data_IF_525524755877
#
_entry.id   IF_525524755877
#
_cell.length_a   1.000
_cell.length_b   1.000
_cell.length_c   1.000
_cell.angle_alpha   90.00
_cell.angle_beta   90.00
_cell.angle_gamma   90.00
#
_symmetry.space_group_name_H-M   'P 1'
#
loop_
_entity.id
_entity.type
_entity.pdbx_description
1 polymer ?
#
# COMPACT_ATOMS: atom_id res chain seq x y z
N UNK A 1 -20.11 -12.86 16.09
CA UNK A 1 -19.92 -14.04 15.19
C UNK A 1 -18.02 -14.44 15.80
N UNK A 2 -18.35 -16.07 16.17
CA UNK A 2 -17.09 -17.05 17.02
C UNK A 2 -15.93 -16.69 15.84
N UNK A 3 -15.06 -16.14 16.65
CA UNK A 3 -13.50 -16.21 16.07
C UNK A 3 -12.89 -17.58 15.44
N UNK A 4 -12.44 -17.25 14.20
CA UNK A 4 -12.20 -18.49 13.71
C UNK A 4 -11.42 -17.99 12.81
N UNK A 5 -10.37 -18.95 12.16
CA UNK A 5 -9.25 -19.15 11.48
C UNK A 5 -10.40 -18.51 9.76
N UNK A 6 -11.59 -19.00 9.64
CA UNK A 6 -12.44 -18.81 8.52
C UNK A 6 -12.67 -17.39 8.63
N UNK A 7 -12.63 -16.48 9.96
CA UNK A 7 -14.11 -15.43 9.80
C UNK A 7 -13.71 -14.67 8.91
N UNK A 8 -12.55 -14.33 8.03
CA UNK A 8 -12.26 -13.29 7.08
C UNK A 8 -12.77 -14.11 5.67
N UNK A 9 -13.35 -15.03 5.10
CA UNK A 9 -13.92 -15.77 4.23
C UNK A 9 -15.00 -14.76 3.75
N UNK A 10 -15.21 -14.55 2.27
CA UNK A 10 -16.26 -13.17 2.04
C UNK A 10 -16.85 -14.14 0.78
N UNK A 11 -18.15 -13.80 0.68
CA UNK A 11 -19.09 -14.23 -0.43
C UNK A 11 -18.47 -13.16 -1.59
N UNK A 12 -17.43 -13.89 -2.50
CA UNK A 12 -17.09 -12.84 -3.49
C UNK A 12 -17.96 -12.17 -4.37
N UNK A 13 -18.94 -12.95 -4.68
CA UNK A 13 -20.09 -12.66 -6.09
C UNK A 13 -20.68 -11.26 -5.23
N UNK A 14 -21.34 -11.51 -3.64
CA UNK A 14 -22.18 -10.70 -3.27
C UNK A 14 -21.59 -9.04 -2.89
N UNK A 15 -20.05 -9.46 -2.30
CA UNK A 15 -19.16 -8.65 -2.22
C UNK A 15 -18.98 -7.23 -3.27
N UNK A 16 -18.41 -8.21 -4.23
CA UNK A 16 -18.66 -7.49 -5.64
C UNK A 16 -19.52 -6.50 -6.20
N UNK A 17 -20.65 -7.04 -6.06
CA UNK A 17 -21.68 -6.37 -6.36
C UNK A 17 -22.23 -5.23 -5.12
N UNK A 18 -21.73 -5.25 -4.33
CA UNK A 18 -21.53 -4.17 -3.12
C UNK A 18 -20.83 -2.91 -3.49
N UNK A 19 -19.49 -3.39 -3.81
CA UNK A 19 -18.57 -2.35 -4.11
C UNK A 19 -19.30 -1.66 -5.12
N UNK A 20 -19.66 -2.73 -6.37
CA UNK A 20 -19.92 -2.17 -7.71
C UNK A 20 -21.45 -1.33 -7.82
N UNK A 21 -22.48 -1.56 -6.63
CA UNK A 21 -23.17 -0.23 -6.05
C UNK A 21 -22.10 0.98 -5.34
N UNK A 22 -21.61 0.49 -4.77
CA UNK A 22 -20.83 1.84 -4.30
C UNK A 22 -20.10 2.82 -5.01
N UNK A 23 -19.02 2.21 -6.04
CA UNK A 23 -18.70 3.07 -7.20
C UNK A 23 -19.86 3.48 -7.78
N UNK A 24 -20.30 3.04 -8.39
CA UNK A 24 -21.98 4.23 -9.48
C UNK A 24 -22.26 4.89 -8.09
N UNK A 25 -22.72 4.66 -6.85
CA UNK A 25 -23.36 5.89 -5.69
C UNK A 25 -22.44 7.07 -6.12
N UNK A 26 -21.31 7.09 -6.09
CA UNK A 26 -20.22 7.71 -5.38
C UNK A 26 -19.83 8.59 -6.57
N UNK A 27 -20.45 8.26 -8.00
CA UNK A 27 -19.91 8.33 -9.27
C UNK A 27 -21.19 9.33 -9.38
N UNK A 28 -22.29 8.99 -9.37
CA UNK A 28 -23.27 9.64 -9.76
C UNK A 28 -23.25 11.08 -8.65
N UNK A 29 -23.22 10.88 -7.16
CA UNK A 29 -23.06 11.88 -6.47
C UNK A 29 -22.35 13.44 -6.97
N UNK A 30 -21.42 12.77 -7.22
CA UNK A 30 -20.18 14.00 -7.38
C UNK A 30 -20.17 14.06 -9.12
N UNK A 31 -20.89 13.59 -9.79
CA UNK A 31 -21.55 13.78 -11.13
C UNK A 31 -19.87 13.76 -11.79
N UNK A 32 -19.47 12.29 -11.91
CA UNK A 32 -18.31 12.22 -12.59
C UNK A 32 -18.47 11.19 -13.45
N UNK A 33 -18.06 10.97 -15.04
CA UNK A 33 -17.97 10.36 -16.06
C UNK A 33 -17.15 9.41 -16.13
N UNK A 34 -16.14 9.14 -15.72
CA UNK A 34 -15.14 8.00 -15.60
C UNK A 34 -14.25 8.11 -14.23
N UNK A 35 -13.15 6.92 -14.10
CA UNK A 35 -12.16 6.54 -13.16
C UNK A 35 -11.26 6.91 -13.49
N UNK A 36 -10.24 7.21 -12.78
CA UNK A 36 -8.74 7.18 -12.80
C UNK A 36 -8.14 6.56 -11.77
N UNK A 37 -7.29 5.03 -12.40
CA UNK A 37 -6.57 4.65 -11.50
C UNK A 37 -5.05 4.63 -11.81
N UNK A 38 -4.06 4.85 -10.62
CA UNK A 38 -3.02 4.35 -10.27
C UNK A 38 -2.41 2.85 -10.35
N UNK A 39 -2.13 2.13 -12.17
CA UNK A 39 -1.33 0.99 -11.70
C UNK A 39 -0.10 0.69 -11.21
N UNK A 40 0.02 0.12 -9.97
CA UNK A 40 1.29 -0.32 -9.77
C UNK A 40 1.95 -1.80 -9.78
N UNK A 41 1.16 -2.48 -10.35
CA UNK A 41 0.96 -4.26 -10.65
C UNK A 41 0.97 -4.66 -9.30
N UNK A 42 0.75 -4.25 -8.36
CA UNK A 42 0.04 -4.87 -6.78
C UNK A 42 -1.48 -5.39 -7.05
N UNK A 43 -1.53 -6.05 -6.08
CA UNK A 43 -2.81 -6.70 -6.45
C UNK A 43 -4.42 -5.63 -5.86
N UNK A 44 -4.21 -4.74 -5.36
CA UNK A 44 -5.54 -3.62 -4.59
C UNK A 44 -5.55 -2.76 -6.25
N UNK A 45 -4.71 -2.32 -6.76
CA UNK A 45 -4.55 -1.61 -7.89
C UNK A 45 -5.36 -2.71 -9.33
N UNK A 46 -5.43 -3.64 -9.08
CA UNK A 46 -5.44 -4.70 -10.20
C UNK A 46 -7.01 -5.07 -9.60
N UNK A 47 -7.23 -5.34 -8.52
CA UNK A 47 -8.62 -4.80 -8.11
C UNK A 47 -9.65 -4.13 -8.36
N UNK A 48 -9.09 -2.60 -7.61
CA UNK A 48 -9.90 -1.59 -8.30
C UNK A 48 -10.10 -1.48 -9.84
N UNK A 49 -8.90 -1.69 -10.77
CA UNK A 49 -9.24 -1.60 -12.06
C UNK A 49 -10.62 -2.35 -12.46
N UNK A 50 -10.47 -3.53 -12.19
CA UNK A 50 -11.57 -4.24 -12.57
C UNK A 50 -12.94 -4.56 -12.09
N UNK A 51 -13.14 -4.20 -11.13
CA UNK A 51 -14.25 -3.42 -10.04
C UNK A 51 -14.77 -2.24 -10.86
N UNK A 52 -13.80 -1.54 -11.38
CA UNK A 52 -13.72 0.02 -12.23
C UNK A 52 -14.46 -0.45 -13.14
N UNK A 53 -14.08 -0.98 -14.08
CA UNK A 53 -14.35 -1.89 -15.76
C UNK A 53 -15.97 -2.44 -15.37
N UNK A 54 -15.91 -3.56 -14.28
CA UNK A 54 -17.62 -4.31 -14.52
C UNK A 54 -18.39 -3.43 -14.10
N UNK A 55 -18.22 -1.81 -13.50
CA UNK A 55 -19.03 -1.17 -12.69
C UNK A 55 -19.51 -0.32 -14.76
N UNK A 56 -18.56 0.66 -15.41
CA UNK A 56 -18.67 1.50 -15.88
C UNK A 56 -18.32 1.02 -17.96
N UNK A 57 -17.44 0.02 -17.43
CA UNK A 57 -17.29 -0.59 -18.71
C UNK A 57 -15.45 0.06 -19.00
N UNK A 58 -14.86 -0.41 -19.85
CA UNK A 58 -13.57 -0.29 -19.96
C UNK A 58 -13.05 0.73 -20.37
N UNK A 59 -14.17 1.45 -21.43
CA UNK A 59 -13.95 2.76 -22.39
C UNK A 59 -13.95 4.06 -21.56
N UNK A 60 -14.07 3.60 -19.61
CA UNK A 60 -14.37 5.23 -19.09
C UNK A 60 -13.22 4.88 -18.04
N UNK A 61 -12.21 3.79 -17.68
CA UNK A 61 -11.70 3.78 -17.35
C UNK A 61 -9.86 3.78 -17.71
N UNK A 62 -9.72 4.57 -17.36
CA UNK A 62 -8.22 5.33 -17.59
C UNK A 62 -7.22 4.76 -16.44
N UNK A 63 -6.21 4.00 -16.62
CA UNK A 63 -5.17 3.36 -16.40
C UNK A 63 -4.05 4.69 -15.92
N UNK A 64 -3.12 4.73 -15.39
CA UNK A 64 -2.28 5.49 -15.37
C UNK A 64 -0.69 4.37 -14.78
N UNK A 65 0.18 4.31 -15.57
CA UNK A 65 1.64 3.57 -14.91
C UNK A 65 2.39 5.38 -14.98
N UNK A 66 2.95 5.41 -13.47
CA UNK A 66 3.29 6.34 -12.72
C UNK A 66 4.97 6.14 -12.45
N UNK A 67 5.59 5.30 -13.11
CA UNK A 67 7.11 4.64 -12.56
C UNK A 67 7.92 6.13 -12.49
N UNK A 68 8.96 6.01 -11.43
CA UNK A 68 10.54 6.77 -11.55
C UNK A 68 11.51 6.06 -11.94
N UNK A 69 13.11 6.37 -11.83
CA UNK A 69 13.79 5.40 -12.23
C UNK A 69 14.28 4.65 -11.36
N UNK A 70 13.82 4.31 -9.89
CA UNK A 70 13.45 2.84 -9.01
C UNK A 70 12.74 2.63 -9.04
N UNK A 71 11.74 2.51 -9.93
CA UNK A 71 10.53 2.00 -9.71
C UNK A 71 10.95 0.56 -10.63
N UNK A 72 10.32 -0.87 -10.02
CA UNK A 72 10.77 -2.14 -10.72
C UNK A 72 9.96 -2.36 -11.92
N UNK A 73 10.94 -2.86 -13.16
CA UNK A 73 10.71 -2.53 -14.41
C UNK A 73 9.46 -3.83 -14.18
N UNK A 74 9.46 -4.58 -13.67
CA UNK A 74 8.41 -5.85 -13.43
C UNK A 74 6.84 -5.56 -13.02
N UNK A 75 6.84 -4.44 -12.12
CA UNK A 75 5.62 -3.71 -11.76
C UNK A 75 4.99 -3.11 -12.77
N UNK A 76 5.90 -2.38 -13.53
CA UNK A 76 5.08 -1.51 -15.19
C UNK A 76 4.66 -2.41 -16.01
N UNK A 77 5.58 -3.63 -16.07
CA UNK A 77 5.22 -4.74 -17.15
C UNK A 77 3.80 -5.20 -16.95
N UNK A 78 3.72 -5.80 -15.46
CA UNK A 78 2.54 -6.67 -14.87
C UNK A 78 1.31 -5.41 -14.73
N UNK A 79 1.42 -4.13 -14.42
CA UNK A 79 0.23 -3.32 -14.54
C UNK A 79 0.02 -3.31 -16.05
N UNK A 80 0.84 -2.81 -17.33
CA UNK A 80 0.49 -2.84 -18.39
C UNK A 80 -0.09 -3.95 -18.61
N UNK A 81 0.46 -5.29 -18.52
CA UNK A 81 -0.18 -7.04 -19.16
C UNK A 81 -1.79 -7.17 -18.23
N UNK A 82 -1.70 -6.98 -17.08
CA UNK A 82 -3.31 -6.36 -16.31
C UNK A 82 -4.14 -5.83 -17.23
N UNK A 83 -3.99 -4.67 -17.27
CA UNK A 83 -4.51 -3.46 -18.26
C UNK A 83 -5.01 -3.96 -19.77
N UNK A 84 -4.06 -4.37 -20.32
CA UNK A 84 -4.37 -5.49 -21.62
C UNK A 84 -5.48 -5.94 -21.38
N UNK A 85 -5.19 -7.32 -20.53
CA UNK A 85 -6.18 -8.13 -20.17
C UNK A 85 -7.85 -7.70 -20.31
N UNK A 86 -7.63 -6.11 -18.93
CA UNK A 86 -9.01 -5.26 -19.05
C UNK A 86 -9.55 -4.74 -20.17
N UNK A 87 -9.05 -4.74 -21.04
CA UNK A 87 -8.98 -3.84 -22.53
C UNK A 87 -9.26 -2.10 -22.32
N UNK A 88 -8.58 -1.79 -21.27
CA UNK A 88 -8.64 -0.24 -20.44
C UNK A 88 -7.74 0.51 -21.66
N UNK A 89 -7.56 2.08 -21.41
CA UNK A 89 -6.77 3.08 -21.97
C UNK A 89 -5.56 3.07 -20.77
N UNK A 90 -4.68 3.05 -21.19
CA UNK A 90 -3.23 3.40 -20.55
C UNK A 90 -2.59 4.69 -20.68
N UNK A 91 -2.14 5.16 -19.97
CA UNK A 91 -1.10 6.32 -20.32
C UNK A 91 0.17 6.43 -19.34
N UNK A 92 1.52 6.79 -19.63
CA UNK A 92 2.69 6.38 -18.85
C UNK A 92 3.16 7.81 -18.27
N UNK A 93 3.11 8.59 -17.48
CA UNK A 93 3.70 9.41 -16.55
C UNK A 93 4.75 9.11 -15.75
N UNK A 94 6.33 9.77 -16.86
CA UNK A 94 7.59 9.61 -15.93
C UNK A 94 7.62 10.59 -15.16
N UNK A 95 7.34 10.02 -13.28
CA UNK A 95 7.46 11.07 -12.29
C UNK A 95 9.25 11.51 -12.07
N UNK A 96 10.19 10.91 -12.70
CA UNK A 96 11.39 11.10 -12.38
C UNK A 96 12.03 12.71 -12.49
N UNK A 97 11.47 13.38 -13.71
CA UNK A 97 11.62 14.81 -13.83
C UNK A 97 11.06 16.06 -12.35
N UNK A 98 9.65 15.45 -12.06
CA UNK A 98 9.34 16.41 -10.98
C UNK A 98 10.16 15.96 -9.63
N UNK A 99 10.90 14.72 -9.26
CA UNK A 99 11.35 14.15 -8.01
C UNK A 99 12.85 14.80 -8.19
N UNK A 100 13.29 14.42 -9.31
CA UNK A 100 14.76 14.94 -9.29
C UNK A 100 14.69 17.03 -9.18
N UNK A 101 13.72 17.74 -10.08
CA UNK A 101 13.46 19.13 -9.55
C UNK A 101 13.28 19.56 -7.97
N UNK A 102 12.77 18.61 -7.53
CA UNK A 102 12.54 18.66 -5.80
C UNK A 102 13.56 18.04 -4.89
N UNK A 103 14.46 17.62 -5.67
CA UNK A 103 15.99 17.01 -5.26
C UNK A 103 15.55 16.07 -4.30
N UNK A 104 14.35 15.19 -4.25
CA UNK A 104 13.87 14.02 -3.66
C UNK A 104 14.95 13.09 -3.10
N UNK A 105 15.73 12.71 -4.23
CA UNK A 105 17.02 11.41 -4.57
C UNK A 105 18.33 12.04 -3.80
N UNK A 106 18.47 13.52 -3.96
CA UNK A 106 19.58 13.78 -3.40
C UNK A 106 19.49 14.13 -1.52
N UNK A 107 18.21 14.80 -1.52
CA UNK A 107 18.17 14.73 -0.11
C UNK A 107 18.06 13.04 0.63
N UNK A 108 17.30 11.92 0.36
CA UNK A 108 17.49 10.81 0.78
C UNK A 108 18.99 10.50 1.14
N UNK A 109 19.47 10.68 -0.39
CA UNK A 109 20.94 9.97 -0.53
C UNK A 109 21.81 10.84 0.22
N UNK A 110 21.65 11.92 0.39
CA UNK A 110 22.93 12.49 1.40
C UNK A 110 22.30 11.78 3.32
N UNK A 111 21.09 11.12 3.57
CA UNK A 111 20.35 10.70 4.72
C UNK A 111 21.50 9.41 4.69
N UNK A 112 21.55 8.66 3.51
CA UNK A 112 22.28 7.29 3.29
C UNK A 112 24.15 7.46 3.04
N UNK A 113 24.42 8.68 2.58
CA UNK A 113 26.34 8.96 2.85
C UNK A 113 26.58 9.53 3.93
N UNK A 114 25.57 10.44 4.50
CA UNK A 114 25.98 10.33 6.30
C UNK A 114 26.25 9.36 6.87
N UNK A 115 25.56 8.16 6.76
CA UNK A 115 26.08 6.68 7.53
C UNK A 115 26.95 6.25 6.89
N UNK A 116 27.33 6.16 5.48
CA UNK A 116 28.01 5.18 4.48
C UNK A 116 28.28 6.27 3.64
N UNK A 117 29.64 6.91 3.58
CA UNK A 117 30.19 7.35 2.60
C UNK A 117 30.30 7.50 1.10
N UNK A 118 30.95 6.24 1.00
CA UNK A 118 30.66 5.01 -0.32
C UNK A 118 29.03 5.16 -1.08
N UNK A 119 28.35 5.36 -0.18
CA UNK A 119 27.43 5.56 -0.74
C UNK A 119 27.07 6.32 -2.33
N UNK A 120 26.61 5.70 -3.56
CA UNK A 120 26.25 6.60 -4.62
C UNK A 120 25.97 5.60 -5.84
N UNK A 121 26.20 6.90 -7.08
CA UNK A 121 26.00 5.86 -7.65
C UNK A 121 25.97 4.52 -8.29
N UNK A 122 24.98 3.51 -8.49
CA UNK A 122 24.58 2.33 -8.16
C UNK A 122 23.84 1.32 -7.14
N UNK A 123 24.11 2.62 -5.99
CA UNK A 123 23.88 1.71 -4.66
C UNK A 123 22.29 1.81 -4.61
N UNK A 124 21.74 0.74 -4.00
CA UNK A 124 20.28 0.71 -3.88
C UNK A 124 20.04 0.99 -2.11
N UNK A 125 19.13 1.35 -2.07
CA UNK A 125 19.15 1.67 -0.42
C UNK A 125 17.21 1.02 -0.42
N UNK A 126 17.27 0.40 1.38
CA UNK A 126 15.86 -0.01 1.74
C UNK A 126 15.81 0.41 3.11
N UNK A 127 14.63 0.35 3.88
CA UNK A 127 14.44 0.45 4.88
C UNK A 127 13.52 -1.04 5.67
N UNK A 128 13.90 -1.05 6.98
CA UNK A 128 13.02 -2.37 7.50
C UNK A 128 12.70 -1.87 8.96
N UNK A 129 11.29 -2.77 9.29
CA UNK A 129 11.51 -2.70 10.98
C UNK A 129 12.12 -4.05 11.40
N UNK A 130 12.54 -3.96 12.28
CA UNK A 130 12.75 -5.45 13.40
C UNK A 130 11.74 -6.52 12.86
N UNK A 131 12.04 -8.12 11.85
CA UNK A 131 11.09 -8.63 11.78
C UNK A 131 10.43 -9.58 13.02
N UNK A 132 9.63 -10.33 12.65
CA UNK A 132 9.07 -11.53 13.67
C UNK A 132 9.35 -11.23 14.98
N UNK A 133 7.99 -9.82 15.19
CA UNK A 133 7.43 -9.45 16.08
C UNK A 133 6.68 -10.40 17.10
N UNK A 134 6.17 -11.53 16.46
CA UNK A 134 5.17 -12.56 17.42
C UNK A 134 6.94 -13.47 18.13
N UNK A 135 7.99 -13.31 17.98
CA UNK A 135 9.06 -14.11 18.59
C UNK A 135 9.71 -13.33 19.32
N UNK A 136 10.34 -11.76 19.01
CA UNK A 136 10.77 -11.22 19.33
C UNK A 136 10.54 -9.54 19.75
N UNK A 137 10.32 -9.55 21.13
CA UNK A 137 10.04 -8.15 21.28
C UNK A 137 10.99 -7.25 21.35
N UNK A 138 10.64 -6.02 20.17
CA UNK A 138 11.64 -4.85 19.94
C UNK A 138 11.53 -3.79 19.36
N UNK A 139 11.98 -2.50 19.70
CA UNK A 139 11.46 -1.37 19.88
C UNK A 139 11.74 -0.47 18.43
N UNK A 140 10.67 -0.11 18.07
CA UNK A 140 10.50 0.11 16.50
C UNK A 140 11.18 1.17 16.12
N UNK A 141 12.23 0.81 15.50
CA UNK A 141 13.33 1.73 14.57
C UNK A 141 13.54 1.12 13.64
N UNK A 142 13.96 2.63 12.54
CA UNK A 142 13.95 1.61 10.98
C UNK A 142 16.00 1.00 10.78
N UNK A 143 15.57 0.40 10.43
CA UNK A 143 17.13 -0.66 9.73
C UNK A 143 17.57 0.03 8.38
N UNK A 144 18.31 0.73 7.84
CA UNK A 144 18.49 0.78 6.65
C UNK A 144 19.55 -0.09 6.01
N UNK A 145 19.47 -0.59 4.94
CA UNK A 145 20.38 -1.57 4.15
C UNK A 145 20.55 -0.66 3.14
N UNK A 146 22.33 -0.75 2.73
CA UNK A 146 22.15 -0.37 1.34
C UNK A 146 22.97 -1.51 0.60
N UNK A 147 22.64 -2.08 -0.18
CA UNK A 147 23.59 -2.73 -1.78
C UNK A 147 24.02 -2.22 -2.28
N UNK A 148 25.45 -2.27 -2.74
CA UNK A 148 26.24 -1.84 -3.24
C UNK A 148 26.22 -2.46 -5.20
N UNK A 149 26.79 -2.06 -5.62
CA UNK A 149 27.23 -2.99 -7.39
C UNK A 149 26.90 -4.51 -7.28
N UNK A 150 28.07 -5.01 -6.30
CA UNK A 150 28.74 -6.13 -6.58
C UNK A 150 27.11 -7.06 -5.26
N UNK A 151 26.34 -6.35 -5.56
CA UNK A 151 25.30 -6.78 -4.07
C UNK A 151 25.17 -7.26 -3.14
N UNK A 152 26.76 -6.44 -2.01
CA UNK A 152 27.10 -6.76 -1.16
C UNK A 152 26.30 -5.51 0.09
N UNK A 153 25.69 -6.11 1.03
CA UNK A 153 24.78 -5.58 1.71
C UNK A 153 25.21 -4.95 2.88
N UNK A 154 24.94 -3.88 3.48
CA UNK A 154 25.06 -3.04 4.66
C UNK A 154 24.23 -2.47 5.63
N UNK A 155 23.98 -2.87 6.76
CA UNK A 155 22.81 -2.47 7.73
C UNK A 155 22.99 -1.86 8.92
N UNK A 156 22.50 -0.87 9.32
CA UNK A 156 22.37 0.16 10.07
C UNK A 156 21.05 0.34 10.69
N UNK A 157 21.27 0.82 11.70
CA UNK A 157 20.11 1.36 12.76
C UNK A 157 19.99 2.67 12.82
N UNK A 158 19.04 3.34 12.11
CA UNK A 158 18.11 4.96 12.00
C UNK A 158 17.79 5.82 13.15
N UNK A 159 18.27 7.04 13.38
CA UNK A 159 18.06 7.75 14.45
C UNK A 159 16.56 8.49 13.43
N UNK A 160 16.12 8.80 14.55
CA UNK A 160 14.57 9.26 14.11
C UNK A 160 14.79 10.52 13.00
N UNK A 161 15.44 11.30 13.18
CA UNK A 161 15.71 12.32 11.78
C UNK A 161 16.14 11.68 10.47
N UNK A 162 16.82 11.02 11.05
CA UNK A 162 17.64 10.16 9.55
C UNK A 162 16.09 9.22 9.21
N UNK A 163 15.43 8.52 9.40
CA UNK A 163 14.26 7.61 9.32
C UNK A 163 13.05 8.68 8.50
N UNK A 164 13.08 9.64 9.19
CA UNK A 164 12.11 10.99 8.77
C UNK A 164 12.75 11.70 7.41
N UNK A 165 13.95 11.50 7.29
CA UNK A 165 14.68 11.91 5.98
C UNK A 165 14.00 11.08 4.60
N UNK A 166 14.81 9.76 5.28
CA UNK A 166 14.31 8.56 4.46
C UNK A 166 12.61 8.63 4.20
N UNK A 167 12.19 8.60 4.96
CA UNK A 167 9.90 8.36 4.56
C UNK A 167 9.75 9.49 4.32
N UNK A 168 10.67 11.00 4.27
CA UNK A 168 9.42 12.28 3.34
C UNK A 168 10.04 11.76 2.23
N UNK A 169 11.21 10.97 1.29
CA UNK A 169 11.46 10.99 0.10
C UNK A 169 10.57 10.37 -0.47
N UNK A 170 10.33 9.16 0.48
CA UNK A 170 9.00 7.70 -0.45
C UNK A 170 8.06 8.50 -0.23
N UNK A 171 6.71 9.69 0.71
CA UNK A 171 5.75 10.21 0.59
C UNK A 171 5.93 11.29 -0.74
N UNK A 172 6.92 11.67 -0.45
CA UNK A 172 7.26 13.09 -1.96
C UNK A 172 6.82 11.83 -3.42
N UNK A 173 7.39 10.79 -3.47
CA UNK A 173 7.14 10.16 -4.71
C UNK A 173 5.49 9.92 -5.04
N UNK A 174 4.73 9.74 -3.70
CA UNK A 174 3.32 9.57 -3.68
C UNK A 174 2.57 10.40 -3.98
N UNK A 175 3.02 11.68 -3.37
CA UNK A 175 2.04 12.71 -3.91
C UNK A 175 2.37 13.34 -5.26
N UNK A 176 3.75 13.06 -5.69
CA UNK A 176 3.47 13.59 -7.21
C UNK A 176 2.45 12.73 -7.78
N UNK A 177 2.77 11.21 -7.65
CA UNK A 177 1.88 10.73 -8.27
C UNK A 177 0.55 10.37 -8.05
N UNK A 178 0.10 11.29 -6.60
CA UNK A 178 -1.24 11.95 -6.67
C UNK A 178 -1.41 13.34 -7.72
N UNK A 179 -0.88 14.15 -7.93
CA UNK A 179 -0.82 15.22 -8.45
C UNK A 179 -0.83 14.84 -9.72
N UNK A 180 -0.56 13.33 -10.72
CA UNK A 180 -0.52 13.38 -12.13
C UNK A 180 -2.09 12.64 -12.05
N UNK A 181 -2.26 11.98 -10.93
CA UNK A 181 -3.66 10.97 -11.19
C UNK A 181 -4.51 12.06 -11.22
N UNK A 182 -4.49 13.45 -10.77
CA UNK A 182 -6.05 14.18 -10.64
C UNK A 182 -5.53 14.95 -11.69
N UNK A 183 -4.52 15.30 -12.27
CA UNK A 183 -4.63 16.62 -13.54
C UNK A 183 -4.96 15.75 -14.90
N UNK A 184 -5.26 14.17 -14.82
CA UNK A 184 -5.99 13.22 -15.73
C UNK A 184 -7.18 13.44 -15.21
N UNK A 185 -7.60 13.24 -14.32
CA UNK A 185 -9.30 13.24 -13.49
C UNK A 185 -9.80 14.61 -13.81
N UNK A 186 -9.10 15.47 -13.61
CA UNK A 186 -10.19 16.71 -13.80
C UNK A 186 -10.07 16.88 -15.53
N UNK A 187 -8.77 17.09 -15.96
CA UNK A 187 -9.08 17.10 -17.38
C UNK A 187 -10.32 16.09 -18.07
N UNK A 188 -10.60 15.21 -17.70
CA UNK A 188 -11.68 13.89 -18.16
C UNK A 188 -12.77 14.10 -17.33
N UNK A 189 -13.06 14.93 -16.66
CA UNK A 189 -14.28 14.97 -15.81
C UNK A 189 -14.48 13.51 -15.11
N UNK A 190 -13.43 13.02 -14.59
CA UNK A 190 -12.93 11.56 -14.11
C UNK A 190 -13.21 11.67 -12.66
N UNK A 191 -13.26 10.53 -11.63
CA UNK A 191 -12.60 10.81 -10.28
C UNK A 191 -11.25 10.09 -10.24
N UNK A 192 -10.68 10.33 -9.30
CA UNK A 192 -9.60 9.30 -8.69
C UNK A 192 -10.19 8.55 -7.84
N UNK A 193 -9.69 6.94 -8.24
CA UNK A 193 -9.83 5.85 -7.24
C UNK A 193 -8.70 5.60 -6.63
N UNK A 194 -9.03 5.65 -5.26
CA UNK A 194 -8.10 4.98 -4.43
C UNK A 194 -8.13 3.48 -4.22
N UNK A 195 -7.06 2.98 -3.83
CA UNK A 195 -6.75 0.84 -3.31
C UNK A 195 -6.17 0.24 -2.58
N UNK A 196 -6.64 1.53 -1.11
CA UNK A 196 -5.88 1.52 0.13
C UNK A 196 -6.98 -0.35 0.54
N UNK A 197 -6.37 -0.81 1.35
CA UNK A 197 -7.20 -1.53 2.15
C UNK A 197 -7.38 -1.34 3.59
N UNK A 198 -7.91 -2.74 4.11
CA UNK A 198 -8.64 -2.33 5.30
C UNK A 198 -7.10 -2.46 6.29
N UNK A 199 -6.37 -3.29 5.67
CA UNK A 199 -5.03 -3.64 6.75
C UNK A 199 -4.38 -2.13 6.47
N UNK A 200 -4.18 -1.86 5.44
CA UNK A 200 -3.53 -0.53 5.42
C UNK A 200 -4.05 1.06 5.86
N UNK A 201 -5.34 0.96 6.34
CA UNK A 201 -6.06 2.16 6.19
C UNK A 201 -6.04 2.27 8.07
N UNK A 202 -5.89 0.90 8.22
CA UNK A 202 -6.43 1.06 9.99
C UNK A 202 -5.01 1.04 10.79
N UNK A 203 -3.82 0.67 9.77
CA UNK A 203 -2.59 0.66 10.13
C UNK A 203 -1.81 2.43 9.91
N UNK A 204 -2.19 2.66 8.79
CA UNK A 204 -2.00 4.18 8.38
C UNK A 204 -0.86 3.39 7.70
N UNK A 205 -0.53 2.32 6.92
CA UNK A 205 0.45 2.02 5.63
C UNK A 205 0.00 2.92 4.20
N UNK A 206 -0.16 3.77 4.12
CA UNK A 206 -0.63 4.70 2.64
C UNK A 206 -0.04 6.33 3.31
N UNK A 207 0.34 7.13 2.19
CA UNK A 207 0.44 8.65 2.41
C UNK A 207 -0.37 9.48 2.00
N UNK A 208 -1.38 10.21 3.29
CA UNK A 208 -2.25 11.41 3.16
C UNK A 208 -1.44 12.55 2.50
N UNK A 209 -2.53 12.52 1.52
CA UNK A 209 -2.36 13.50 -0.09
C UNK A 209 -1.51 12.93 -1.06
N UNK A 210 -0.93 11.61 -1.27
CA UNK A 210 -0.43 10.64 -1.91
C UNK A 210 -1.50 9.82 -2.61
N UNK A 211 -1.04 8.35 -2.09
CA UNK A 211 -1.91 7.26 -2.72
C UNK A 211 -3.00 7.04 -1.80
N UNK A 212 -3.52 7.65 -0.81
CA UNK A 212 -4.75 7.91 0.10
C UNK A 212 -5.47 9.42 -0.25
N UNK A 213 -4.41 10.11 -1.30
CA UNK A 213 -5.37 11.29 -1.59
C UNK A 213 -6.62 11.13 -2.91
N UNK A 214 -7.46 10.71 -2.70
CA UNK A 214 -8.32 10.23 -3.95
C UNK A 214 -9.59 10.65 -3.52
N UNK A 215 -10.83 10.31 -4.18
CA UNK A 215 -11.83 10.69 -4.07
C UNK A 215 -13.03 9.44 -3.93
N UNK A 216 -12.46 8.37 -3.87
CA UNK A 216 -13.21 6.73 -3.22
C UNK A 216 -11.95 6.02 -2.93
N UNK A 217 -12.62 5.43 -1.94
CA UNK A 217 -11.84 3.54 -1.47
C UNK A 217 -12.29 2.65 -1.49
N UNK A 218 -12.75 1.91 -2.77
CA UNK A 218 -13.89 0.87 -2.17
C UNK A 218 -13.29 0.23 -2.01
N UNK A 219 -12.02 -0.56 -1.37
CA UNK A 219 -11.78 -1.52 -0.82
C UNK A 219 -10.92 -1.59 0.62
N UNK A 220 -11.21 0.00 0.94
CA UNK A 220 -10.49 -0.06 2.28
C UNK A 220 -11.35 -0.72 3.34
N UNK A 221 -12.36 -1.15 3.38
CA UNK A 221 -13.32 -2.18 4.26
C UNK A 221 -12.56 -3.61 3.79
N UNK A 222 -11.66 -4.12 3.24
CA UNK A 222 -11.40 -5.47 2.95
C UNK A 222 -9.94 -5.30 3.37
N UNK A 223 -9.88 -6.47 4.47
CA UNK A 223 -8.62 -7.14 4.67
C UNK A 223 -7.42 -7.51 3.57
N UNK A 224 -6.49 -7.24 3.69
CA UNK A 224 -5.59 -7.54 2.35
C UNK A 224 -6.05 -9.64 1.70
N UNK A 225 -6.11 -10.25 2.93
CA UNK A 225 -6.93 -11.67 2.60
C UNK A 225 -7.96 -11.51 1.77
N UNK A 226 -9.07 -10.55 2.12
CA UNK A 226 -10.08 -10.22 1.33
C UNK A 226 -10.03 -10.05 0.17
N UNK A 227 -9.03 -8.89 0.09
CA UNK A 227 -8.76 -8.54 -1.66
C UNK A 227 -8.03 -9.62 -2.44
N UNK A 228 -7.16 -10.63 -1.77
CA UNK A 228 -7.23 -11.80 -2.90
C UNK A 228 -8.07 -12.99 -3.03
N UNK A 229 -9.10 -12.77 -2.03
CA UNK A 229 -10.14 -13.65 -2.15
C UNK A 229 -11.02 -12.89 -3.69
N UNK A 230 -11.09 -11.71 -3.59
CA UNK A 230 -11.64 -11.14 -4.85
C UNK A 230 -11.01 -10.68 -5.94
N UNK A 231 -9.94 -10.74 -5.84
CA UNK A 231 -8.88 -11.09 -6.90
C UNK A 231 -8.46 -11.88 -7.68
N UNK A 232 -8.52 -13.32 -6.79
CA UNK A 232 -9.17 -14.63 -7.92
C UNK A 232 -10.55 -14.51 -8.48
N UNK A 233 -11.62 -14.88 -7.53
CA UNK A 233 -13.01 -14.62 -8.52
C UNK A 233 -12.69 -13.64 -9.15
N UNK A 234 -12.05 -12.36 -9.63
CA UNK A 234 -12.56 -11.83 -10.98
C UNK A 234 -11.09 -11.82 -11.76
N UNK A 235 -10.69 -12.73 -11.49
CA UNK A 235 -9.55 -13.15 -12.54
C UNK A 235 -8.67 -12.52 -13.10
N UNK A 236 -8.55 -12.03 -11.95
CA UNK A 236 -6.35 -10.72 -11.76
C UNK A 236 -5.15 -11.74 -12.47
N UNK A 237 -4.66 -11.71 -13.02
CA UNK A 237 -3.89 -12.28 -13.76
C UNK A 237 -2.45 -13.11 -12.46
N UNK A 238 -2.24 -14.05 -12.82
CA UNK A 238 -1.67 -14.78 -11.68
C UNK A 238 -0.31 -14.61 -11.13
N UNK A 239 -0.15 -13.58 -11.80
CA UNK A 239 1.37 -13.37 -11.64
C UNK A 239 1.28 -12.26 -11.00
N UNK A 240 0.67 -11.41 -10.70
CA UNK A 240 0.02 -10.73 -9.37
C UNK A 240 -0.33 -11.34 -8.30
N UNK A 241 -1.03 -12.01 -8.36
CA UNK A 241 -1.54 -12.93 -7.55
C UNK A 241 -0.23 -13.55 -6.63
N UNK A 242 0.20 -13.90 -6.91
CA UNK A 242 2.34 -14.67 -6.66
C UNK A 242 2.77 -13.67 -6.36
N UNK A 243 2.91 -12.42 -6.49
CA UNK A 243 3.74 -11.54 -5.83
C UNK A 243 3.64 -11.12 -5.19
N UNK A 244 4.47 -11.05 -4.08
CA UNK A 244 4.50 -10.86 -2.74
C UNK A 244 4.29 -9.36 -2.82
N UNK A 245 3.53 -8.58 -1.68
CA UNK A 245 3.19 -7.29 -1.54
C UNK A 245 4.18 -6.56 -1.25
N UNK A 246 4.13 -5.34 -1.93
CA UNK A 246 5.73 -4.74 -1.58
C UNK A 246 5.31 -2.84 -2.21
N UNK A 247 5.56 -2.01 -1.53
CA UNK A 247 5.59 -0.67 -1.10
C UNK A 247 6.29 0.52 -3.15
N UNK A 248 7.07 -0.75 -3.55
CA UNK A 248 7.89 -0.40 -4.88
C UNK A 248 8.37 1.30 -4.79
N UNK A 249 8.63 2.07 -3.29
CA UNK A 249 8.94 3.20 -3.86
C UNK A 249 10.91 3.14 -3.14
N UNK A 250 11.59 1.99 -2.52
CA UNK A 250 12.77 1.99 -2.40
C UNK A 250 13.80 1.81 -3.59
N UNK A 251 14.95 1.61 -3.59
CA UNK A 251 15.29 1.03 -5.18
C UNK A 251 15.81 0.08 -4.63
N UNK A 252 16.15 -0.64 -3.43
CA UNK A 252 16.40 -2.27 -3.02
C UNK A 252 15.30 -2.70 -2.75
N UNK A 253 14.70 -3.95 -3.47
CA UNK A 253 13.37 -4.44 -3.04
C UNK A 253 12.94 -4.79 -2.02
N UNK A 254 11.80 -4.38 -1.05
CA UNK A 254 11.32 -4.73 0.12
C UNK A 254 9.74 -5.23 -0.11
N UNK A 255 9.57 -5.91 1.12
CA UNK A 255 8.16 -6.37 0.98
C UNK A 255 7.47 -5.53 2.06
N UNK A 256 6.12 -5.26 2.21
CA UNK A 256 4.91 -4.93 3.62
C UNK A 256 5.06 -5.35 5.03
N UNK A 257 5.65 -6.87 4.70
CA UNK A 257 5.90 -7.84 6.21
C UNK A 257 7.33 -6.77 6.71
N UNK A 258 8.60 -6.62 5.81
CA UNK A 258 9.51 -6.52 6.09
C UNK A 258 10.00 -4.67 6.20
N UNK A 259 8.73 -4.36 5.86
CA UNK A 259 9.23 -3.07 6.01
C UNK A 259 7.92 -2.23 7.20
N UNK A 260 6.77 -2.61 7.39
CA UNK A 260 5.76 -2.14 7.80
C UNK A 260 5.29 -3.00 8.61
N UNK A 261 4.65 -4.35 8.54
CA UNK A 261 3.70 -4.80 9.02
C UNK A 261 4.32 -5.94 9.81
N UNK A 262 5.74 -6.36 9.97
CA UNK A 262 6.79 -6.85 10.78
C UNK A 262 6.23 -8.49 11.11
N UNK A 263 5.17 -9.47 10.11
CA UNK A 263 4.64 -10.25 10.22
C UNK A 263 4.14 -10.68 8.57
N UNK A 264 3.98 -12.42 8.57
CA UNK A 264 3.37 -12.45 7.66
C UNK A 264 1.56 -12.21 7.14
N UNK A 265 1.25 -11.93 6.42
CA UNK A 265 -0.08 -11.17 5.74
C UNK A 265 -1.20 -12.08 6.07
N UNK A 266 -0.87 -13.44 6.18
CA UNK A 266 -2.24 -14.65 6.53
C UNK A 266 -2.50 -14.59 8.16
N UNK A 267 -1.59 -13.88 8.91
CA UNK A 267 -1.46 -13.69 10.31
C UNK A 267 -2.25 -12.30 10.50
N UNK A 268 -1.77 -11.51 10.07
CA UNK A 268 -1.21 -9.98 10.22
C UNK A 268 -3.03 -9.31 10.54
N UNK A 269 -3.88 -9.83 9.31
CA UNK A 269 -4.95 -9.69 9.39
C UNK A 269 -6.50 -10.32 10.47
N UNK A 270 -6.19 -11.90 10.56
CA UNK A 270 -6.27 -12.39 11.16
C UNK A 270 -6.49 -11.77 12.91
N UNK A 271 -5.36 -10.98 13.44
CA UNK A 271 -4.60 -10.56 14.11
C UNK A 271 -5.45 -9.16 14.20
N UNK A 272 -5.49 -8.47 13.29
CA UNK A 272 -5.70 -6.95 13.23
C UNK A 272 -7.04 -7.07 13.46
N UNK A 273 -8.16 -8.08 12.59
CA UNK A 273 -9.97 -8.43 12.75
C UNK A 273 -10.13 -8.78 14.28
N UNK A 274 -9.30 -9.22 14.88
CA UNK A 274 -9.65 -9.96 16.46
C UNK A 274 -9.09 -8.47 17.23
N UNK A 275 -8.01 -8.16 16.79
CA UNK A 275 -7.64 -6.35 17.04
C UNK A 275 -8.85 -5.32 17.58
N UNK A 276 -9.52 -5.28 16.08
CA UNK A 276 -10.26 -4.54 15.90
C UNK A 276 -11.81 -4.67 16.08
N UNK A 277 -12.02 -5.52 16.77
CA UNK A 277 -13.68 -6.21 17.02
C UNK A 277 -13.09 -6.64 18.71
N UNK A 278 -12.03 -6.69 19.16
CA UNK A 278 -11.61 -6.40 20.45
C UNK A 278 -12.42 -7.90 21.49
N UNK A 279 -12.03 -8.97 20.22
CA UNK A 279 -11.88 -10.25 20.92
C UNK A 279 -10.94 -10.48 21.92
N UNK A 280 -11.76 -11.97 22.71
CA UNK A 280 -10.85 -12.16 23.88
C UNK A 280 -9.45 -12.85 23.86
N UNK A 281 -8.41 -12.17 24.11
CA UNK A 281 -7.17 -12.85 24.40
C UNK A 281 -7.35 -14.59 24.30
N UNK A 282 -7.72 -14.93 25.20
CA UNK A 282 -7.89 -16.36 25.45
C UNK A 282 -8.64 -16.99 23.82
N UNK A 283 -9.48 -16.53 23.48
CA UNK A 283 -10.01 -16.93 22.67
C UNK A 283 -8.84 -16.73 20.86
N UNK A 284 -8.45 -15.85 21.21
CA UNK A 284 -7.59 -15.79 19.96
C UNK A 284 -6.37 -16.42 20.34
N UNK A 285 -5.73 -16.99 21.60
CA UNK A 285 -4.54 -17.78 21.90
C UNK A 285 -4.97 -19.09 20.62
N UNK A 286 -6.45 -19.58 21.48
CA UNK A 286 -6.87 -20.80 20.77
C UNK A 286 -6.74 -20.91 19.87
N UNK A 287 -7.15 -20.22 18.71
CA UNK A 287 -7.62 -19.65 17.71
C UNK A 287 -6.21 -19.82 16.76
N UNK A 288 -5.11 -19.04 16.94
CA UNK A 288 -4.28 -19.02 16.15
C UNK A 288 -2.90 -19.49 16.77
N UNK A 289 -3.01 -20.28 18.12
CA UNK A 289 -2.55 -21.39 18.27
C UNK A 289 -1.02 -20.57 18.78
N UNK A 290 -1.77 -19.01 19.20
CA UNK A 290 -0.34 -18.66 20.01
C UNK A 290 -0.45 -17.91 21.33
N UNK A 291 0.71 -17.85 22.58
CA UNK A 291 0.63 -17.45 23.71
C UNK A 291 -0.30 -16.18 23.58
N UNK A 292 -0.39 -16.02 24.85
CA UNK A 292 -0.89 -15.12 25.31
C UNK A 292 -0.26 -13.58 25.33
N UNK A 293 1.15 -13.57 25.44
CA UNK A 293 2.17 -12.74 25.37
C UNK A 293 2.41 -12.19 24.05
N UNK A 294 2.62 -13.38 23.12
CA UNK A 294 2.81 -13.19 21.58
C UNK A 294 1.88 -11.83 21.06
N UNK A 295 0.01 -12.63 21.19
CA UNK A 295 -0.97 -11.40 20.96
C UNK A 295 -0.73 -10.04 21.77
N UNK A 296 -0.59 -10.26 23.06
CA UNK A 296 -0.38 -8.45 23.31
C UNK A 296 0.42 -8.07 22.82
N UNK A 297 1.92 -8.60 22.69
CA UNK A 297 2.88 -7.80 21.96
C UNK A 297 1.83 -7.33 20.41
N UNK A 298 1.51 -8.17 19.85
CA UNK A 298 0.97 -8.14 18.46
C UNK A 298 -0.15 -6.57 18.60
N UNK A 299 -1.23 -7.01 19.54
CA UNK A 299 -2.23 -5.75 20.14
C UNK A 299 -1.50 -4.55 20.39
N UNK A 300 -0.17 -4.68 21.05
CA UNK A 300 0.56 -3.51 21.71
C UNK A 300 0.89 -2.57 20.38
N UNK A 301 1.34 -3.22 19.44
CA UNK A 301 2.06 -2.83 17.70
C UNK A 301 0.98 -1.82 16.96
N UNK A 302 -0.10 -3.05 17.09
CA UNK A 302 -1.71 -2.26 16.00
C UNK A 302 -1.83 -1.17 17.11
N UNK A 303 -2.07 -0.83 18.36
CA UNK A 303 -2.51 -0.01 18.82
C UNK A 303 -1.05 1.53 18.38
N UNK A 304 -0.28 1.64 19.24
CA UNK A 304 0.71 2.02 18.95
C UNK A 304 0.71 2.44 17.27
N UNK A 305 0.62 2.05 16.18
CA UNK A 305 0.73 2.17 14.93
C UNK A 305 -0.73 3.19 14.83
N UNK A 306 -1.67 2.49 15.07
CA UNK A 306 -3.35 3.02 14.90
C UNK A 306 -3.28 4.83 15.58
N UNK A 307 -2.17 4.63 16.33
CA UNK A 307 -2.04 6.15 17.67
C UNK A 307 -1.83 6.91 17.14
N UNK A 308 -0.61 6.58 16.40
CA UNK A 308 0.27 7.24 15.53
C UNK A 308 -0.28 8.24 14.41
N UNK A 309 -1.11 7.15 13.29
CA UNK A 309 -1.20 7.46 12.29
C UNK A 309 -3.14 7.79 12.07
N UNK A 310 -3.52 7.88 13.44
CA UNK A 310 -5.27 8.37 13.08
C UNK A 310 -5.54 9.71 12.90
N UNK A 311 -4.06 10.78 12.68
CA UNK A 311 -4.49 11.88 12.01
C UNK A 311 -4.52 11.75 10.59
N UNK A 312 -4.10 10.34 9.86
CA UNK A 312 -4.07 10.26 8.73
C UNK A 312 -5.11 10.30 8.05
N UNK A 313 -6.42 9.58 8.63
CA UNK A 313 -7.60 8.97 7.92
C UNK A 313 -8.83 9.85 8.46
N UNK A 314 -8.35 11.71 9.04
CA UNK A 314 -9.20 12.41 9.22
C UNK A 314 -8.84 13.52 8.65
N UNK A 315 -10.16 14.21 8.28
CA UNK A 315 -10.39 16.18 7.82
C UNK A 315 -9.22 16.93 8.82
N UNK A 316 -8.52 17.72 8.11
CA UNK A 316 -8.08 19.04 8.99
C UNK A 316 -9.05 19.04 10.23
N UNK A 317 -8.83 18.90 11.39
CA UNK A 317 -9.56 19.84 12.43
C UNK A 317 -9.76 21.36 12.00
N UNK A 318 -10.94 21.63 12.20
CA UNK A 318 -11.94 23.25 11.93
C UNK A 318 -11.88 23.45 13.71
N UNK A 319 -11.99 24.75 13.64
CA UNK A 319 -13.24 25.37 14.72
C UNK A 319 -14.68 25.51 14.19
N UNK A 320 -15.63 25.00 15.00
CA UNK A 320 -16.70 24.87 15.01
C UNK A 320 -17.62 26.62 15.44
#
# INVERSE_FOLDING_TARGET
MEFTKDILKIGCKSEAERISIFIKEQMLSMHREGIVIGLSGGVDSALCAALSVRVIGKDRVLGLLLPDRESSPQSAELAAKHANQLGIKTMTVDITPVLEAFGTYEKRDAVAKAIYPEFGAGHKLKITLPSDILNKDSLNFFTLTTVDPNEVTKSTRLNNEQARGIIAATCTKHRIRMMAQYYFAEKSNYLVCGTTNRSEAVQGLFVKYGDGGVDIEPIAHLYKNQVFQLAEYLGIIKEILERLPAPDTYSAPVTDEEWYFRMPLKQLDLLLYAWENRVDISEVCRVMELTEEQVKRVFRDFTNKYNATRHLIRMPPTLQ
#
